data_IF_392212416167
#
_entry.id   IF_392212416167
#
_cell.length_a   1.000
_cell.length_b   1.000
_cell.length_c   1.000
_cell.angle_alpha   90.00
_cell.angle_beta   90.00
_cell.angle_gamma   90.00
#
_symmetry.space_group_name_H-M   'P 1'
#
loop_
_entity.id
_entity.type
_entity.pdbx_description
1 polymer ?
#
# COMPACT_ATOMS: atom_id res chain seq x y z
N UNK A 1 6.91 5.32 14.10
CA UNK A 1 6.11 4.39 13.84
C UNK A 1 6.21 3.91 12.31
N UNK A 2 5.11 2.79 11.98
CA UNK A 2 5.13 3.07 10.67
C UNK A 2 3.54 3.43 10.46
N UNK A 3 2.95 4.19 10.07
CA UNK A 3 2.03 3.99 9.69
C UNK A 3 1.17 3.12 8.21
N UNK A 4 0.05 2.68 8.63
CA UNK A 4 -0.42 1.90 7.46
C UNK A 4 -1.61 2.54 7.53
N UNK A 5 -1.86 3.25 6.15
CA UNK A 5 -2.75 3.52 6.32
C UNK A 5 -3.95 3.17 4.68
N UNK A 6 -5.07 2.95 5.29
CA UNK A 6 -6.05 2.90 4.16
C UNK A 6 -7.32 3.29 4.43
N UNK A 7 -8.07 3.11 2.93
CA UNK A 7 -9.56 4.01 3.24
C UNK A 7 -10.58 2.87 2.38
N UNK A 8 -11.67 2.20 3.19
CA UNK A 8 -13.10 1.43 3.07
C UNK A 8 -14.20 2.38 2.66
N UNK A 9 -14.58 2.50 1.57
CA UNK A 9 -15.77 3.03 1.53
C UNK A 9 -17.05 1.66 1.42
N UNK A 10 -17.99 2.34 2.36
CA UNK A 10 -19.37 1.68 2.17
C UNK A 10 -20.55 2.57 1.17
N UNK A 11 -20.76 2.21 0.01
CA UNK A 11 -21.37 3.09 -0.44
C UNK A 11 -20.80 3.97 -1.44
N UNK A 12 -21.30 5.14 -1.30
CA UNK A 12 -20.83 6.28 -2.59
C UNK A 12 -20.26 7.37 -1.73
N UNK A 13 -20.60 7.83 -0.26
CA UNK A 13 -20.57 8.87 0.40
C UNK A 13 -20.25 8.66 1.68
N UNK A 14 -19.87 7.35 2.48
CA UNK A 14 -19.28 6.54 3.62
C UNK A 14 -18.33 6.29 3.93
N UNK A 15 -17.31 6.17 4.11
CA UNK A 15 -16.17 5.69 4.09
C UNK A 15 -15.74 6.31 5.38
N UNK A 16 -14.26 5.35 5.79
CA UNK A 16 -13.23 5.36 6.74
C UNK A 16 -11.85 5.08 6.38
N UNK A 17 -11.21 6.21 6.82
CA UNK A 17 -9.81 6.44 6.93
C UNK A 17 -9.47 5.70 8.16
N UNK A 18 -8.03 4.92 7.83
CA UNK A 18 -7.75 4.24 9.44
C UNK A 18 -6.40 4.64 9.40
N UNK A 19 -5.73 4.66 10.24
CA UNK A 19 -4.27 4.50 10.18
C UNK A 19 -3.70 3.59 11.65
N UNK A 20 -3.26 3.20 10.77
CA UNK A 20 -3.09 1.56 11.80
C UNK A 20 -0.92 1.47 12.59
N UNK A 21 -0.45 1.13 13.46
CA UNK A 21 0.71 1.21 13.74
C UNK A 21 0.18 -0.17 13.89
N UNK A 22 1.57 -1.23 13.10
CA UNK A 22 1.84 -2.93 12.82
C UNK A 22 2.46 -3.03 13.92
N UNK A 23 3.19 -2.26 14.73
CA UNK A 23 4.35 -2.89 15.63
C UNK A 23 3.68 -3.04 16.71
N UNK A 24 2.69 -1.28 17.21
CA UNK A 24 1.79 -1.78 18.74
C UNK A 24 0.43 -2.60 18.43
N UNK A 25 0.42 -2.80 17.16
CA UNK A 25 -0.74 -3.76 16.65
C UNK A 25 -2.39 -2.97 16.82
N UNK A 26 -2.18 -1.64 16.87
CA UNK A 26 -3.27 -0.78 17.33
C UNK A 26 -3.84 0.25 16.23
N UNK A 27 -5.27 0.43 15.87
CA UNK A 27 -5.89 1.39 15.10
C UNK A 27 -5.22 2.56 15.96
N UNK A 28 -4.24 3.47 15.66
CA UNK A 28 -3.94 4.35 16.22
C UNK A 28 -4.87 5.91 15.52
N UNK A 29 -5.23 6.19 14.96
CA UNK A 29 -6.49 6.71 14.26
C UNK A 29 -7.33 6.87 12.80
N UNK A 30 -8.72 7.11 12.60
CA UNK A 30 -9.33 7.07 12.51
C UNK A 30 -10.60 7.64 12.16
N UNK A 31 -10.74 8.10 11.11
CA UNK A 31 -12.51 9.14 10.63
C UNK A 31 -12.99 8.82 9.57
N UNK A 32 -14.20 9.30 9.61
CA UNK A 32 -15.11 8.81 8.75
C UNK A 32 -15.21 9.89 7.63
N UNK A 33 -15.21 9.77 6.41
CA UNK A 33 -14.78 10.57 5.17
C UNK A 33 -15.53 10.31 4.17
N UNK A 34 -16.25 11.35 3.81
CA UNK A 34 -17.34 11.39 2.73
C UNK A 34 -16.26 11.06 1.14
N UNK A 35 -15.36 11.37 1.07
CA UNK A 35 -14.25 11.01 -0.05
C UNK A 35 -13.13 10.91 0.16
N UNK A 36 -12.06 9.91 -0.37
CA UNK A 36 -10.52 9.69 -0.18
C UNK A 36 -9.73 11.53 -0.58
N UNK A 37 -9.47 12.24 -0.14
CA UNK A 37 -8.50 13.13 -0.76
C UNK A 37 -7.22 13.28 0.03
N UNK A 38 -5.95 14.10 -0.19
CA UNK A 38 -4.87 14.16 0.34
C UNK A 38 -5.04 14.81 1.65
N UNK A 39 -6.60 15.75 1.63
CA UNK A 39 -6.40 16.97 3.03
C UNK A 39 -6.63 15.66 4.38
N UNK A 40 -7.54 14.41 4.03
CA UNK A 40 -7.59 13.40 5.01
C UNK A 40 -6.21 13.05 5.56
N UNK A 41 -5.39 12.81 4.69
CA UNK A 41 -4.54 11.71 4.48
C UNK A 41 -3.53 13.31 5.75
N UNK A 42 -3.49 14.22 5.49
CA UNK A 42 -2.45 15.44 5.90
C UNK A 42 -3.27 15.44 7.73
N UNK A 43 -4.67 15.69 7.52
CA UNK A 43 -5.51 16.04 8.84
C UNK A 43 -4.89 14.38 9.65
N UNK A 44 -4.97 13.65 9.04
CA UNK A 44 -4.60 12.00 10.32
C UNK A 44 -2.95 12.28 10.68
N UNK A 45 -2.35 12.60 9.51
CA UNK A 45 -0.35 12.60 10.16
C UNK A 45 -0.56 14.27 10.95
N UNK A 46 -0.92 15.18 11.11
CA UNK A 46 -0.78 16.02 11.47
C UNK A 46 -1.22 15.61 12.78
N UNK A 47 -2.79 15.19 12.84
CA UNK A 47 -3.17 14.69 14.23
C UNK A 47 -2.40 13.52 15.29
N UNK A 48 -1.83 12.60 14.58
CA UNK A 48 -1.07 11.82 14.97
C UNK A 48 0.39 12.41 15.24
N UNK A 49 1.13 13.48 15.07
CA UNK A 49 2.20 14.19 15.34
C UNK A 49 1.88 15.11 16.58
N UNK A 50 0.47 15.45 16.68
CA UNK A 50 0.18 16.51 17.67
C UNK A 50 0.21 15.63 18.87
N UNK A 51 -0.76 14.52 18.28
CA UNK A 51 -0.36 13.20 19.77
C UNK A 51 0.96 12.53 20.34
N UNK A 52 2.50 12.92 19.69
CA UNK A 52 3.49 13.22 19.61
C UNK A 52 3.71 11.54 19.10
N UNK A 53 3.34 11.17 18.01
CA UNK A 53 3.60 9.79 17.42
C UNK A 53 4.76 10.94 16.44
N UNK A 54 6.15 10.02 16.06
CA UNK A 54 6.64 10.26 15.31
C UNK A 54 6.63 9.16 13.79
N UNK A 55 6.13 9.57 12.57
CA UNK A 55 5.99 8.63 11.71
C UNK A 55 7.26 8.72 10.54
N UNK A 56 7.68 7.37 10.98
CA UNK A 56 9.32 7.27 10.26
C UNK A 56 8.94 6.46 8.75
N UNK A 57 7.62 6.16 8.57
CA UNK A 57 7.32 5.44 7.30
C UNK A 57 6.05 5.44 7.07
N UNK A 58 5.12 5.51 5.85
CA UNK A 58 3.96 5.44 5.39
C UNK A 58 4.37 4.39 4.41
N UNK A 59 2.96 3.36 4.74
CA UNK A 59 2.44 2.52 4.01
C UNK A 59 1.06 3.03 3.67
N UNK A 60 0.65 3.37 1.99
CA UNK A 60 -0.96 3.45 1.92
C UNK A 60 -0.81 2.80 0.39
N UNK A 61 -2.26 2.80 -0.46
CA UNK A 61 -2.74 2.49 -1.48
C UNK A 61 -1.81 3.51 -2.51
N UNK A 62 -1.65 3.38 -3.87
CA UNK A 62 -0.94 4.11 -4.58
C UNK A 62 -1.83 5.29 -4.99
N UNK A 63 -2.60 6.04 -4.46
CA UNK A 63 -2.95 7.22 -4.40
C UNK A 63 -2.07 8.24 -4.80
N UNK A 64 -2.43 8.87 -6.41
CA UNK A 64 -2.23 10.05 -6.66
C UNK A 64 -1.78 11.13 -5.85
N UNK A 65 -0.61 11.62 -5.42
CA UNK A 65 -0.36 12.78 -4.79
C UNK A 65 0.26 12.56 -3.38
N UNK A 66 -0.30 11.34 -2.36
CA UNK A 66 0.47 10.76 -1.28
C UNK A 66 1.94 10.75 -1.25
N UNK A 67 2.45 10.20 -2.18
CA UNK A 67 3.94 10.30 -2.31
C UNK A 67 4.60 11.79 -2.19
N UNK A 68 4.02 12.66 -2.64
CA UNK A 68 4.62 14.24 -2.72
C UNK A 68 3.84 14.99 -1.38
N UNK A 69 2.83 14.50 -0.75
CA UNK A 69 2.46 14.80 0.84
C UNK A 69 3.67 14.27 2.03
N UNK A 70 3.70 13.21 2.00
CA UNK A 70 4.78 12.74 2.63
C UNK A 70 6.24 12.98 1.68
N UNK A 71 6.96 13.51 0.67
CA UNK A 71 8.52 13.41 0.71
C UNK A 71 9.21 13.09 1.28
N UNK A 72 9.40 13.85 2.57
CA UNK A 72 10.67 13.57 3.72
C UNK A 72 10.44 12.76 4.03
N UNK A 73 9.32 11.64 3.91
CA UNK A 73 9.18 10.20 5.09
C UNK A 73 9.18 9.25 3.90
N UNK A 74 10.05 8.09 4.37
CA UNK A 74 9.95 7.10 3.31
C UNK A 74 8.41 6.49 2.86
N UNK A 75 7.97 6.29 1.52
CA UNK A 75 6.52 5.80 1.68
C UNK A 75 7.39 4.92 0.66
N UNK A 76 5.96 3.39 1.19
CA UNK A 76 6.05 2.17 0.66
C UNK A 76 4.37 1.99 0.18
N UNK A 77 4.12 1.81 -1.09
CA UNK A 77 2.85 1.02 -1.83
C UNK A 77 2.20 -0.09 -1.25
N UNK A 78 1.49 -0.16 -0.47
CA UNK A 78 1.02 -1.33 0.29
C UNK A 78 1.24 -2.86 -0.86
N UNK A 79 2.07 -3.86 -0.19
CA UNK A 79 1.74 -5.32 -1.24
C UNK A 79 0.72 -5.97 -1.13
N UNK A 80 -0.28 -5.67 -0.43
CA UNK A 80 -1.43 -6.23 -1.08
C UNK A 80 -1.88 -5.58 -1.87
N UNK A 81 -2.46 -4.17 -2.12
CA UNK A 81 -2.34 -3.39 -3.02
C UNK A 81 -1.53 -3.63 -4.25
N UNK A 82 -0.92 -3.65 -4.14
CA UNK A 82 0.51 -4.27 -5.77
C UNK A 82 -0.28 -5.32 -5.99
N UNK A 83 -0.16 -6.43 -5.19
CA UNK A 83 -0.62 -8.04 -5.75
C UNK A 83 -2.19 -7.77 -6.08
N UNK A 84 -3.02 -6.72 -5.43
CA UNK A 84 -4.81 -7.12 -6.56
C UNK A 84 -3.95 -6.25 -7.52
N UNK A 85 -3.69 -5.21 -7.82
CA UNK A 85 -3.17 -4.38 -9.35
C UNK A 85 -3.15 -5.98 -10.25
N UNK A 86 -2.13 -6.32 -9.99
CA UNK A 86 -1.43 -7.21 -10.68
C UNK A 86 -2.14 -8.43 -10.83
N UNK A 87 -2.85 -8.70 -9.86
CA UNK A 87 -3.93 -10.48 -10.04
C UNK A 87 -5.31 -9.40 -10.82
N UNK A 88 -5.39 -8.22 -11.11
CA UNK A 88 -6.57 -7.68 -11.88
C UNK A 88 -6.12 -7.93 -13.31
N UNK A 89 -4.71 -7.59 -13.80
CA UNK A 89 -4.50 -7.02 -15.41
C UNK A 89 -3.87 -8.85 -15.30
N UNK A 90 -3.80 -9.86 -14.69
CA UNK A 90 -3.66 -11.17 -14.77
C UNK A 90 -5.26 -11.78 -14.48
N UNK A 91 -5.12 -13.16 -14.50
CA UNK A 91 -6.37 -13.67 -14.01
C UNK A 91 -6.34 -14.32 -12.50
N UNK A 92 -7.22 -14.88 -11.60
CA UNK A 92 -7.23 -15.67 -10.50
C UNK A 92 -6.58 -16.96 -10.93
N UNK A 93 -6.82 -17.83 -11.84
CA UNK A 93 -6.17 -18.98 -12.59
C UNK A 93 -5.86 -18.80 -14.02
N UNK A 94 -4.32 -18.19 -14.57
CA UNK A 94 -3.70 -18.48 -15.38
C UNK A 94 -3.73 -19.72 -16.29
N UNK A 95 -3.37 -19.31 -17.26
CA UNK A 95 -3.40 -20.38 -18.07
C UNK A 95 -1.88 -20.47 -18.78
N UNK A 96 -1.48 -19.84 -18.92
CA UNK A 96 -0.08 -18.77 -19.72
C UNK A 96 1.02 -19.15 -18.95
N UNK A 97 2.01 -20.31 -19.63
CA UNK A 97 3.11 -20.25 -18.94
C UNK A 97 3.64 -18.87 -17.74
N UNK A 98 3.80 -18.10 -18.41
CA UNK A 98 4.50 -16.85 -18.32
C UNK A 98 3.46 -15.84 -16.97
N UNK A 99 1.98 -16.25 -17.41
CA UNK A 99 1.39 -15.36 -15.97
C UNK A 99 0.87 -16.28 -14.73
N UNK A 100 1.49 -17.56 -15.25
CA UNK A 100 1.12 -18.03 -14.09
C UNK A 100 2.72 -18.61 -13.42
N UNK A 101 4.14 -18.01 -14.19
CA UNK A 101 5.10 -17.44 -13.15
C UNK A 101 5.07 -16.16 -12.97
N UNK A 102 4.70 -14.82 -12.83
CA UNK A 102 4.72 -13.78 -12.49
C UNK A 102 3.66 -13.83 -11.46
N UNK A 103 2.43 -15.14 -11.78
CA UNK A 103 1.63 -14.80 -10.77
C UNK A 103 2.60 -15.52 -9.06
N UNK A 104 3.50 -16.13 -9.50
CA UNK A 104 3.73 -16.95 -8.45
C UNK A 104 5.47 -16.05 -8.00
N UNK A 105 5.96 -15.37 -8.76
CA UNK A 105 6.74 -14.00 -8.35
C UNK A 105 5.98 -12.92 -7.15
N UNK A 106 4.76 -12.73 -7.70
CA UNK A 106 4.00 -12.02 -7.20
C UNK A 106 3.38 -12.05 -5.77
N UNK A 107 3.37 -13.55 -5.84
CA UNK A 107 3.18 -13.70 -4.54
C UNK A 107 3.63 -13.80 -3.40
N UNK A 108 5.49 -13.41 -3.93
CA UNK A 108 6.34 -14.19 -2.73
C UNK A 108 6.95 -12.57 -2.57
N UNK A 109 6.06 -11.73 -2.72
CA UNK A 109 6.46 -10.08 -2.74
C UNK A 109 7.13 -9.57 -1.41
N UNK A 110 6.19 -10.21 -0.35
CA UNK A 110 6.58 -10.34 1.17
C UNK A 110 7.37 -10.26 1.51
N UNK A 111 7.97 -11.30 1.00
CA UNK A 111 9.06 -12.48 1.23
C UNK A 111 10.67 -11.92 0.76
N UNK A 112 10.51 -11.41 -0.17
CA UNK A 112 11.24 -10.90 -0.78
C UNK A 112 12.05 -9.46 -0.46
N UNK A 113 13.39 -10.00 -0.47
CA UNK A 113 13.70 -8.12 -0.47
C UNK A 113 13.88 -7.48 -2.18
N UNK A 114 14.55 -6.38 -1.94
CA UNK A 114 14.42 -5.65 -3.35
C UNK A 114 15.01 -5.73 -4.76
N UNK A 115 16.09 -6.32 -4.11
CA UNK A 115 16.98 -6.82 -5.12
C UNK A 115 16.62 -8.48 -5.67
N UNK A 116 17.12 -9.17 -5.16
CA UNK A 116 16.37 -10.39 -5.60
C UNK A 116 15.06 -10.75 -6.33
N UNK A 117 14.05 -9.46 -5.76
CA UNK A 117 12.71 -9.74 -6.42
C UNK A 117 12.93 -9.05 -7.48
N UNK A 118 13.54 -7.65 -7.83
CA UNK A 118 14.14 -6.82 -8.89
C UNK A 118 14.80 -7.94 -9.90
N UNK A 119 15.49 -8.32 -9.88
CA UNK A 119 16.55 -9.77 -10.44
C UNK A 119 15.32 -10.86 -11.01
N UNK A 120 14.88 -11.63 -10.33
CA UNK A 120 13.69 -12.62 -10.49
C UNK A 120 12.65 -11.70 -11.58
N UNK A 121 12.08 -10.55 -10.96
CA UNK A 121 11.33 -10.12 -12.28
C UNK A 121 11.77 -9.86 -13.42
N UNK A 122 13.09 -9.42 -13.77
CA UNK A 122 13.79 -9.10 -14.84
C UNK A 122 14.06 -10.16 -15.63
N UNK A 123 14.84 -11.33 -14.83
CA UNK A 123 14.80 -12.42 -15.69
C UNK A 123 13.45 -12.94 -16.12
N UNK A 124 12.31 -12.86 -15.42
CA UNK A 124 11.00 -13.00 -16.44
C UNK A 124 10.51 -12.52 -17.11
N UNK A 125 10.91 -11.42 -17.48
CA UNK A 125 10.85 -10.63 -18.58
C UNK A 125 11.32 -10.89 -20.05
N UNK A 126 12.86 -11.31 -19.63
CA UNK A 126 13.95 -11.61 -20.95
C UNK A 126 13.66 -12.71 -21.28
N UNK A 127 13.13 -13.40 -20.48
CA UNK A 127 12.15 -15.16 -21.17
C UNK A 127 11.78 -14.62 -22.44
N UNK A 128 12.41 -14.76 -23.41
CA UNK A 128 11.24 -14.97 -24.87
C UNK A 128 10.65 -16.54 -25.00
#
# INVERSE_FOLDING_TARGET
MVAVMDCVFFGRTRGYLVVRDPHRRENVYWSEINRETLDEYRFARDTLESLGFVIQAVVADGKPGLKHLYERTPMQMCHFHQKLIITRYLTTRPKLVASIELRKLVHNLCDADEKSFTNKLANWYEVE
#
